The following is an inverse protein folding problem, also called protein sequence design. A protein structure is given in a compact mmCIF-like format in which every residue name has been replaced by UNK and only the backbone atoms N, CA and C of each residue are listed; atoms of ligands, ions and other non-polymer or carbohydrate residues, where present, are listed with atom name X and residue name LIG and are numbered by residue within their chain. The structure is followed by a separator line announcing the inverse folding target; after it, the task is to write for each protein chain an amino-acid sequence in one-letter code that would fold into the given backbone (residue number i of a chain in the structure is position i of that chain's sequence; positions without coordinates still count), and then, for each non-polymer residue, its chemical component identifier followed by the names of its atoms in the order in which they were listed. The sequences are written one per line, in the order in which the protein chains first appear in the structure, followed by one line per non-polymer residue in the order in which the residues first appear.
data_IF_259833981250
#
_entry.id   IF_259833981250
#
_cell.length_a   1.000
_cell.length_b   1.000
_cell.length_c   1.000
_cell.angle_alpha   90.00
_cell.angle_beta   90.00
_cell.angle_gamma   90.00
#
_symmetry.space_group_name_H-M   'P 1'
#
loop_
_entity.id
_entity.type
_entity.pdbx_description
1 polymer ?
#
# COMPACT_ATOMS: atom_id res chain seq x y z
N UNK A 1 -9.58 -17.17 -14.42
CA UNK A 1 -9.44 -16.58 -12.99
C UNK A 1 -8.15 -15.82 -13.63
N UNK A 2 -8.61 -14.24 -13.49
CA UNK A 2 -7.64 -13.24 -13.85
C UNK A 2 -6.64 -13.08 -13.09
N UNK A 3 -5.58 -13.50 -13.25
CA UNK A 3 -4.28 -12.79 -12.45
C UNK A 3 -4.04 -11.79 -12.38
N UNK A 4 -3.54 -10.39 -13.13
CA UNK A 4 -3.69 -9.28 -12.66
C UNK A 4 -4.82 -9.11 -12.03
N UNK A 5 -5.66 -9.45 -11.91
CA UNK A 5 -6.57 -8.54 -10.88
C UNK A 5 -6.14 -8.98 -9.57
N UNK A 6 -6.34 -10.50 -9.28
CA UNK A 6 -6.18 -11.11 -8.22
C UNK A 6 -5.07 -10.24 -7.28
N UNK A 7 -3.65 -10.00 -8.28
CA UNK A 7 -2.50 -9.65 -7.75
C UNK A 7 -2.94 -7.88 -7.24
N UNK A 8 -3.55 -7.48 -7.91
CA UNK A 8 -3.72 -5.83 -7.73
C UNK A 8 -4.61 -5.74 -6.65
N UNK A 9 -5.98 -6.90 -6.30
CA UNK A 9 -6.77 -7.05 -5.05
C UNK A 9 -5.80 -7.29 -4.28
N UNK A 10 -5.05 -8.09 -4.36
CA UNK A 10 -3.78 -8.14 -2.84
C UNK A 10 -3.14 -7.15 -2.76
N UNK A 11 -2.79 -6.81 -3.46
CA UNK A 11 -1.69 -5.39 -3.03
C UNK A 11 -2.72 -4.24 -2.26
N UNK A 12 -3.80 -3.91 -3.04
CA UNK A 12 -4.62 -2.59 -3.02
C UNK A 12 -5.27 -2.98 -1.46
N UNK A 13 -5.47 -4.23 -1.06
CA UNK A 13 -6.22 -4.94 0.19
C UNK A 13 -4.97 -4.33 1.34
N UNK A 14 -3.73 -4.90 0.83
CA UNK A 14 -2.56 -4.95 2.32
C UNK A 14 -2.18 -3.30 2.24
N UNK A 15 -1.96 -2.71 1.08
CA UNK A 15 -1.56 -1.12 1.57
C UNK A 15 -2.42 -0.61 2.15
N UNK A 16 -4.35 -0.73 2.29
CA UNK A 16 -5.53 0.25 2.78
C UNK A 16 -5.32 -0.94 4.39
N UNK A 17 -5.05 -1.76 4.53
CA UNK A 17 -4.96 -2.47 6.20
C UNK A 17 -3.78 -2.04 6.76
N UNK A 18 -2.65 -1.30 6.02
CA UNK A 18 -1.16 -0.58 6.63
C UNK A 18 -1.62 0.56 6.88
N UNK A 19 -2.30 1.41 5.45
CA UNK A 19 -2.21 3.11 5.70
C UNK A 19 -3.70 3.24 6.60
N UNK A 20 -4.68 2.27 6.54
CA UNK A 20 -5.74 2.98 7.95
C UNK A 20 -5.08 2.32 9.56
N UNK A 21 -4.06 1.69 9.60
CA UNK A 21 -3.47 1.39 10.90
C UNK A 21 -2.16 2.68 10.89
N UNK A 22 -1.78 3.07 10.03
CA UNK A 22 -0.25 4.07 10.06
C UNK A 22 -0.30 4.94 11.25
N UNK A 23 -1.37 5.70 11.20
CA UNK A 23 -1.90 6.70 12.10
C UNK A 23 -2.11 6.46 13.20
N UNK A 24 -2.20 5.16 13.93
CA UNK A 24 -2.01 4.86 15.05
C UNK A 24 -0.60 4.66 15.47
N UNK A 25 0.36 3.45 14.66
CA UNK A 25 1.37 3.34 14.48
C UNK A 25 2.37 4.79 14.93
N UNK A 26 2.13 5.70 13.45
CA UNK A 26 2.57 7.34 14.30
C UNK A 26 2.38 7.60 15.57
N UNK A 27 1.34 7.69 15.59
CA UNK A 27 1.06 8.28 17.26
C UNK A 27 1.56 7.52 18.49
N UNK A 28 1.65 6.21 18.01
CA UNK A 28 2.24 5.65 19.18
C UNK A 28 3.88 5.60 19.13
N UNK A 29 4.56 5.61 18.26
CA UNK A 29 5.77 5.77 18.24
C UNK A 29 6.33 7.24 18.15
N UNK A 30 5.53 8.73 17.53
CA UNK A 30 5.71 9.75 18.02
C UNK A 30 5.98 9.94 19.67
N UNK A 31 4.85 9.57 20.45
CA UNK A 31 4.92 9.60 21.67
C UNK A 31 6.27 8.87 22.23
N UNK A 32 6.42 7.83 21.49
CA UNK A 32 7.58 6.61 22.53
C UNK A 32 9.12 7.03 21.95
N UNK A 33 8.95 7.73 21.09
CA UNK A 33 10.52 8.15 20.63
C UNK A 33 10.67 9.43 20.61
N UNK A 34 9.50 10.43 20.44
CA UNK A 34 10.02 11.75 20.55
C UNK A 34 9.35 12.40 21.59
N UNK A 35 8.46 11.88 22.64
CA UNK A 35 7.76 12.57 23.55
C UNK A 35 6.86 13.54 23.55
N UNK A 36 6.50 13.63 22.70
CA UNK A 36 5.12 14.23 21.57
C UNK A 36 3.36 13.83 22.69
N UNK A 37 2.76 15.31 22.97
CA UNK A 37 1.74 14.90 23.05
C UNK A 37 0.69 14.34 21.85
N UNK A 38 -0.44 14.32 22.05
CA UNK A 38 -1.35 13.88 20.94
C UNK A 38 -1.87 14.55 19.83
N UNK A 39 -1.62 15.83 20.22
CA UNK A 39 -2.05 16.99 19.33
C UNK A 39 -0.87 17.20 17.96
N UNK A 40 0.58 16.99 18.97
CA UNK A 40 2.03 17.28 18.01
C UNK A 40 1.81 15.89 17.13
N UNK A 41 1.90 14.42 18.12
CA UNK A 41 1.48 13.33 17.34
C UNK A 41 0.71 13.40 16.00
N UNK A 42 -0.30 13.73 16.32
CA UNK A 42 -1.79 13.89 14.85
C UNK A 42 -0.90 15.17 14.09
N UNK A 43 -0.29 15.68 14.04
CA UNK A 43 0.45 16.66 13.13
C UNK A 43 1.65 15.94 12.09
N UNK A 44 1.73 14.49 12.39
CA UNK A 44 3.03 13.81 11.82
C UNK A 44 1.99 13.24 11.10
N UNK A 45 0.96 12.48 11.66
CA UNK A 45 -0.04 11.99 10.40
C UNK A 45 -0.73 12.75 9.27
N UNK A 46 -0.74 13.83 9.61
CA UNK A 46 -0.75 14.79 8.38
C UNK A 46 0.23 15.60 7.41
N UNK A 47 1.70 14.90 8.04
CA UNK A 47 2.55 14.82 7.38
C UNK A 47 2.58 13.61 6.17
N UNK A 48 2.11 12.26 6.71
CA UNK A 48 2.16 11.57 5.94
C UNK A 48 1.33 11.65 4.54
N UNK A 49 0.19 12.21 5.48
CA UNK A 49 -1.53 12.39 4.16
C UNK A 49 -0.59 12.93 2.79
N UNK A 50 0.31 14.13 3.18
CA UNK A 50 0.88 15.25 2.10
C UNK A 50 2.32 14.42 1.48
N UNK A 51 2.55 13.48 2.21
CA UNK A 51 3.56 12.53 1.69
C UNK A 51 2.28 11.96 0.56
N UNK A 52 1.53 11.13 1.51
CA UNK A 52 0.99 10.18 0.24
C UNK A 52 0.25 11.01 -0.96
N UNK A 53 -0.46 12.28 -1.20
CA UNK A 53 -1.08 13.30 -1.62
C UNK A 53 0.21 13.38 -3.03
N UNK A 54 0.89 13.40 -2.55
CA UNK A 54 2.17 13.98 -3.82
C UNK A 54 2.59 12.59 -4.35
N UNK A 55 3.00 11.71 -3.74
CA UNK A 55 2.91 10.66 -4.04
C UNK A 55 2.07 9.51 -5.24
N UNK A 56 1.14 10.13 -5.00
CA UNK A 56 -0.45 9.84 -6.18
C UNK A 56 -0.14 10.09 -7.33
N UNK A 57 0.03 11.98 -6.76
CA UNK A 57 0.23 12.95 -8.11
C UNK A 57 1.45 12.32 -9.02
N UNK A 58 2.04 11.78 -8.57
CA UNK A 58 3.48 11.43 -9.14
C UNK A 58 3.52 10.69 -10.26
N UNK A 59 2.58 9.05 -9.29
CA UNK A 59 2.14 8.38 -10.04
C UNK A 59 1.09 7.61 -11.19
N UNK A 60 0.78 8.96 -11.03
CA UNK A 60 -0.89 9.26 -12.28
C UNK A 60 -0.39 9.57 -13.62
N UNK A 61 0.96 10.88 -13.15
CA UNK A 61 1.49 11.01 -14.52
C UNK A 61 2.60 9.95 -14.75
N UNK A 62 3.42 9.15 -13.87
CA UNK A 62 4.65 8.52 -14.35
C UNK A 62 4.24 6.59 -14.53
N UNK A 63 3.05 6.61 -13.65
CA UNK A 63 3.14 4.79 -14.08
C UNK A 63 2.05 4.62 -15.14
N UNK A 64 1.97 4.17 -16.31
CA UNK A 64 1.04 3.48 -17.22
C UNK A 64 0.64 2.24 -16.61
N UNK A 65 -0.92 2.38 -17.11
CA UNK A 65 -1.76 1.12 -16.51
C UNK A 65 -1.02 -0.44 -16.76
N UNK A 66 -0.54 -0.55 -17.85
CA UNK A 66 0.61 -1.89 -18.25
C UNK A 66 1.85 -1.89 -17.32
N UNK A 67 1.87 -1.02 -16.38
CA UNK A 67 3.51 -0.99 -15.76
C UNK A 67 2.75 -1.20 -14.20
N UNK A 68 2.06 -1.21 -13.75
CA UNK A 68 1.22 -1.10 -12.72
C UNK A 68 1.73 -2.18 -11.91
N UNK A 69 1.73 -2.93 -12.30
CA UNK A 69 2.51 -4.03 -11.27
C UNK A 69 3.99 -3.80 -10.80
N UNK A 70 4.92 -3.17 -11.96
CA UNK A 70 6.52 -2.83 -11.44
C UNK A 70 6.51 -1.92 -10.00
N UNK A 71 5.43 -1.76 -9.53
CA UNK A 71 5.42 -0.44 -8.27
C UNK A 71 5.38 -1.70 -7.10
N UNK A 72 4.90 -3.25 -7.22
CA UNK A 72 4.69 -3.80 -6.03
C UNK A 72 6.00 -3.83 -4.82
N UNK A 73 7.22 -4.05 -5.88
CA UNK A 73 8.36 -3.69 -5.41
C UNK A 73 8.66 -2.68 -3.96
N UNK A 74 7.60 -1.83 -4.32
CA UNK A 74 7.88 -0.38 -3.60
C UNK A 74 7.01 -1.15 -1.70
N UNK A 75 6.21 -2.00 -2.27
CA UNK A 75 5.13 -2.03 -0.89
C UNK A 75 6.42 -2.76 0.29
N UNK A 76 7.14 -3.46 -0.33
CA UNK A 76 8.47 -4.24 0.62
C UNK A 76 9.08 -2.95 1.17
N UNK A 77 9.55 -2.05 0.60
CA UNK A 77 9.93 -0.92 0.96
C UNK A 77 9.52 0.04 1.99
N UNK A 78 7.57 0.04 1.69
CA UNK A 78 7.29 0.60 2.93
C UNK A 78 7.31 -0.18 4.62
N UNK A 79 7.18 -1.51 4.18
CA UNK A 79 7.52 -2.25 5.60
C UNK A 79 8.36 -1.86 5.84
N UNK A 80 9.88 -1.78 5.09
CA UNK A 80 11.14 -1.53 5.91
C UNK A 80 11.54 -0.09 6.38
N UNK A 81 10.57 0.97 6.14
CA UNK A 81 10.20 1.55 5.99
C UNK A 81 9.90 2.00 7.53
N UNK A 82 8.68 1.94 7.72
CA UNK A 82 8.13 1.44 8.95
C UNK A 82 8.94 1.00 10.29
N UNK A 83 10.01 -0.04 9.93
CA UNK A 83 10.66 -0.47 10.94
C UNK A 83 12.07 0.50 10.95
N UNK A 84 11.96 1.04 9.86
CA UNK A 84 13.19 2.21 10.08
C UNK A 84 12.88 3.42 11.04
N UNK A 85 11.55 3.42 10.67
CA UNK A 85 11.24 4.55 12.04
C UNK A 85 11.62 4.57 13.47
N UNK A 86 11.76 3.23 14.01
CA UNK A 86 12.01 2.93 14.99
C UNK A 86 13.57 4.18 15.10
N UNK A 87 14.30 3.88 14.56
CA UNK A 87 15.98 4.96 14.88
C UNK A 87 15.90 6.50 14.91
N UNK A 88 14.25 6.72 14.60
CA UNK A 88 13.87 7.88 13.90
C UNK A 88 13.97 8.66 15.60
N UNK A 89 14.72 9.33 16.16
CA UNK A 89 14.44 10.60 17.43
C UNK A 89 14.28 11.61 16.91
N UNK A 90 14.32 12.71 16.01
CA UNK A 90 14.53 13.76 15.97
C UNK A 90 13.27 14.28 14.92
N UNK A 91 12.59 15.33 15.36
CA UNK A 91 11.57 15.48 13.83
C UNK A 91 12.21 16.11 13.16
N UNK A 92 12.96 16.74 12.69
CA UNK A 92 13.65 17.47 11.35
C UNK A 92 13.86 16.27 10.62
N UNK A 93 14.31 15.10 11.25
CA UNK A 93 14.37 14.04 10.41
C UNK A 93 13.54 12.96 9.97
N UNK A 94 12.28 12.80 10.76
CA UNK A 94 10.69 12.32 11.08
C UNK A 94 9.94 12.83 10.13
N UNK A 95 10.01 13.95 9.79
CA UNK A 95 9.13 14.67 8.89
C UNK A 95 9.36 14.26 7.49
N UNK A 96 10.36 14.87 6.70
CA UNK A 96 10.91 14.43 5.50
C UNK A 96 10.84 12.95 5.17
N UNK A 97 10.77 11.68 6.12
CA UNK A 97 11.37 10.75 6.14
C UNK A 97 9.79 10.11 6.45
N UNK A 98 8.44 10.83 6.97
CA UNK A 98 7.36 10.76 6.67
C UNK A 98 6.70 11.25 5.64
N UNK A 99 7.12 11.88 5.19
CA UNK A 99 6.70 12.59 3.55
C UNK A 99 7.03 11.24 2.59
N UNK A 100 8.28 10.99 2.73
CA UNK A 100 8.73 9.80 1.91
C UNK A 100 7.75 8.21 2.13
N UNK A 101 7.48 8.20 3.15
CA UNK A 101 6.42 6.73 3.53
C UNK A 101 5.33 6.94 3.20
N UNK A 102 4.71 8.18 3.07
CA UNK A 102 3.70 8.49 2.70
C UNK A 102 3.46 8.44 1.18
N UNK A 103 4.71 9.10 0.61
CA UNK A 103 4.76 9.10 -1.04
C UNK A 103 5.00 7.57 -1.95
N UNK A 104 5.87 6.91 -1.17
CA UNK A 104 6.00 5.62 -1.58
C UNK A 104 4.66 5.14 -1.42
N UNK A 105 3.81 4.98 -0.10
CA UNK A 105 2.18 4.58 -0.01
C UNK A 105 1.07 4.78 -1.14
N UNK A 106 1.28 6.52 -1.67
CA UNK A 106 0.47 7.28 -2.50
C UNK A 106 1.01 6.71 -3.77
N UNK A 107 2.13 6.72 -4.21
CA UNK A 107 2.82 5.77 -5.39
C UNK A 107 2.48 4.77 -5.45
N UNK A 108 2.90 3.40 -4.53
CA UNK A 108 2.27 2.43 -5.07
C UNK A 108 0.50 2.10 -5.21
N UNK A 109 -0.11 2.87 -4.23
CA UNK A 109 -1.81 2.47 -4.25
C UNK A 109 -2.25 3.13 -5.52
N UNK A 110 -1.91 4.07 -6.51
CA UNK A 110 -2.76 4.93 -7.51
C UNK A 110 -2.71 3.65 -8.20
N UNK A 111 -1.70 3.38 -9.64
CA UNK A 111 -2.11 2.16 -10.24
C UNK A 111 -1.98 0.89 -9.87
N UNK A 112 -1.99 0.95 -8.79
CA UNK A 112 -2.22 -0.42 -8.30
C UNK A 112 -4.11 -0.82 -8.32
N UNK A 113 -4.84 0.32 -7.82
CA UNK A 113 -5.90 0.75 -7.73
C UNK A 113 -6.63 0.96 -9.11
N UNK A 114 -6.38 1.54 -10.50
CA UNK A 114 -6.24 1.83 -11.77
C UNK A 114 -6.23 0.05 -12.31
N UNK A 115 -5.59 -0.24 -12.40
CA UNK A 115 -5.34 -1.71 -12.43
C UNK A 115 -5.97 -2.71 -11.66
N UNK A 116 -6.57 -2.79 -10.76
CA UNK A 116 -7.76 -3.67 -9.76
C UNK A 116 -9.00 -3.10 -10.70
N UNK A 117 -9.74 -1.47 -10.91
CA UNK A 117 -10.88 -1.40 -11.05
C UNK A 117 -11.07 -1.56 -12.85
N UNK A 118 -10.30 -1.18 -13.16
CA UNK A 118 -10.04 -1.83 -14.54
C UNK A 118 -10.78 -3.22 -14.90
N UNK A 119 -9.58 -3.98 -14.46
CA UNK A 119 -9.62 -5.80 -14.23
C UNK A 119 -11.32 -5.66 -13.51
N UNK A 120 -11.85 -5.18 -12.43
CA UNK A 120 -12.86 -5.89 -11.92
C UNK A 120 -14.02 -5.33 -12.68
N UNK A 121 -14.15 -4.04 -13.74
CA UNK A 121 -14.84 -3.85 -14.15
C UNK A 121 -15.43 -4.39 -15.52
N UNK A 122 -14.66 -5.19 -16.18
CA UNK A 122 -14.30 -6.06 -17.10
C UNK A 122 -15.06 -7.65 -16.84
N UNK A 123 -14.61 -7.82 -15.05
CA UNK A 123 -14.89 -9.13 -14.88
C UNK A 123 -16.29 -9.49 -14.62
N UNK A 124 -16.72 -8.41 -13.58
CA UNK A 124 -17.97 -8.56 -12.73
C UNK A 124 -18.84 -6.91 -12.60
N UNK A 125 -18.58 -6.37 -13.74
CA UNK A 125 -19.14 -4.89 -13.28
C UNK A 125 -18.47 -4.12 -12.14
N UNK A 126 -18.68 -2.82 -12.32
CA UNK A 126 -18.40 -1.95 -11.43
C UNK A 126 -18.62 -1.85 -10.13
N UNK A 127 -20.00 -2.22 -9.55
CA UNK A 127 -20.16 -2.45 -8.18
C UNK A 127 -20.00 -3.50 -7.28
N UNK A 128 -19.87 -4.37 -8.18
CA UNK A 128 -19.73 -5.95 -7.72
C UNK A 128 -17.88 -5.86 -7.03
N UNK A 129 -17.19 -5.13 -8.32
CA UNK A 129 -15.58 -4.90 -7.86
C UNK A 129 -15.75 -4.00 -7.30
N UNK A 130 -15.99 -2.75 -6.44
CA UNK A 130 -15.68 -2.18 -5.46
C UNK A 130 -16.99 -2.86 -4.13
N UNK A 131 -17.20 -3.36 -3.79
CA UNK A 131 -17.77 -3.60 -3.31
C UNK A 131 -16.73 -4.91 -3.05
N UNK A 132 -16.44 -5.69 -3.46
CA UNK A 132 -15.35 -6.97 -3.46
C UNK A 132 -14.07 -6.35 -2.66
N UNK A 133 -13.98 -5.31 -3.56
CA UNK A 133 -12.73 -3.90 -2.63
C UNK A 133 -12.92 -3.95 -1.42
N UNK A 134 -13.72 -2.76 -1.70
CA UNK A 134 -13.73 -2.23 0.19
C UNK A 134 -14.06 -3.40 1.02
N UNK A 135 -14.70 -4.70 1.02
CA UNK A 135 -14.70 -6.12 1.54
C UNK A 135 -13.60 -5.96 2.25
N UNK A 136 -12.74 -6.69 1.33
CA UNK A 136 -11.14 -6.91 1.28
C UNK A 136 -10.48 -5.92 2.14
N UNK A 137 -10.54 -4.89 1.61
CA UNK A 137 -9.90 -3.37 2.63
C UNK A 137 -10.21 -3.36 4.32
N UNK A 138 -11.30 -3.37 4.03
CA UNK A 138 -11.82 -3.02 5.54
C UNK A 138 -11.19 -4.68 6.47
N UNK A 139 -12.02 -5.75 6.02
CA UNK A 139 -11.15 -6.64 6.42
C UNK A 139 -9.68 -6.58 6.99
N UNK A 140 -9.20 -6.12 6.18
CA UNK A 140 -7.47 -5.95 6.40
C UNK A 140 -7.08 -5.33 7.62
N UNK A 141 -7.92 -3.78 7.24
CA UNK A 141 -7.83 -2.67 7.77
C UNK A 141 -7.61 -3.80 9.59
N UNK A 142 -8.97 -4.20 9.40
CA UNK A 142 -9.40 -4.91 11.15
C UNK A 142 -8.77 -5.81 11.83
N UNK A 143 -8.12 -6.72 10.48
CA UNK A 143 -7.28 -7.61 10.86
C UNK A 143 -5.91 -7.64 11.52
N UNK A 144 -5.37 -5.83 10.62
CA UNK A 144 -4.21 -5.90 10.89
C UNK A 144 -4.16 -4.68 12.26
N UNK A 145 -5.35 -4.11 12.26
CA UNK A 145 -5.67 -3.42 13.83
C UNK A 145 -5.35 -4.63 15.29
N UNK A 146 -6.15 -5.84 14.70
CA UNK A 146 -6.24 -6.46 15.70
C UNK A 146 -5.31 -7.28 16.24
N UNK A 147 -4.15 -7.21 14.94
CA UNK A 147 -2.80 -7.67 15.39
C UNK A 147 -2.02 -7.24 15.96
N UNK A 148 -1.88 -5.39 15.58
CA UNK A 148 -1.49 -5.13 16.11
C UNK A 148 -1.59 -4.82 18.25
N UNK A 149 -3.30 -4.25 17.92
CA UNK A 149 -3.49 -4.35 19.36
C UNK A 149 -3.12 -5.32 19.88
N UNK A 150 -3.32 -6.90 19.40
CA UNK A 150 -3.28 -7.80 20.49
C UNK A 150 -1.69 -7.69 20.70
N UNK A 151 -0.69 -7.41 20.04
CA UNK A 151 0.61 -7.48 20.50
C UNK A 151 0.97 -6.64 21.46
N UNK A 152 0.63 -5.28 21.75
CA UNK A 152 0.76 -4.23 22.48
C UNK A 152 -0.22 -5.09 24.03
N UNK A 153 -1.49 -5.79 23.97
CA UNK A 153 -1.99 -6.40 25.04
C UNK A 153 -1.25 -6.98 25.30
N UNK A 154 -0.42 -7.72 24.85
CA UNK A 154 0.63 -9.15 25.42
C UNK A 154 1.95 -8.47 25.97
N UNK A 155 2.11 -7.21 25.88
CA UNK A 155 3.09 -6.33 26.64
C UNK A 155 4.03 -6.31 25.83
N UNK A 156 4.13 -6.34 24.16
CA UNK A 156 5.19 -5.76 23.45
C UNK A 156 5.51 -4.18 23.88
N UNK A 157 6.01 -3.79 23.92
CA UNK A 157 6.99 -2.14 23.44
C UNK A 157 6.55 -1.61 22.26
N UNK A 158 6.02 -0.42 22.28
CA UNK A 158 5.75 0.27 20.91
C UNK A 158 6.49 0.05 19.66
N UNK A 159 8.06 -0.25 19.81
CA UNK A 159 9.23 -0.28 19.12
C UNK A 159 8.93 -1.89 18.97
N UNK A 160 8.84 -2.71 19.39
CA UNK A 160 8.67 -4.00 19.34
C UNK A 160 7.15 -4.54 18.18
N UNK A 161 6.28 -3.73 18.88
CA UNK A 161 4.93 -3.96 17.77
C UNK A 161 4.68 -3.20 16.16
N UNK A 162 5.67 -2.32 16.38
CA UNK A 162 6.08 -1.81 14.98
C UNK A 162 6.97 -2.18 14.53
N UNK A 163 7.73 -2.82 15.08
CA UNK A 163 8.71 -3.87 13.83
C UNK A 163 8.52 -5.27 13.13
N UNK A 164 7.32 -5.46 14.13
CA UNK A 164 6.98 -6.91 14.43
C UNK A 164 5.74 -6.68 13.36
N UNK A 165 5.47 -5.23 13.42
CA UNK A 165 4.23 -4.97 12.23
C UNK A 165 4.70 -4.76 10.80
N UNK A 166 5.74 -4.41 10.80
CA UNK A 166 6.89 -3.77 9.35
C UNK A 166 7.27 -4.80 8.48
N UNK A 167 7.47 -5.44 9.52
CA UNK A 167 8.05 -7.35 9.21
C UNK A 167 6.74 -7.74 8.68
N UNK A 168 6.05 -8.15 9.28
CA UNK A 168 4.80 -8.89 8.53
C UNK A 168 4.45 -8.36 7.53
N UNK A 169 4.53 -6.75 6.95
CA UNK A 169 3.87 -5.89 5.65
C UNK A 169 4.74 -6.30 4.97
N UNK A 170 6.43 -6.17 4.84
CA UNK A 170 7.34 -6.59 3.84
C UNK A 170 7.06 -7.84 3.36
N UNK A 171 7.20 -8.66 4.59
CA UNK A 171 6.92 -10.63 4.05
C UNK A 171 5.47 -10.83 3.66
N UNK A 172 4.82 -10.11 3.93
CA UNK A 172 3.37 -10.30 3.17
C UNK A 172 3.24 -9.77 1.33
N UNK A 173 4.01 -8.47 1.26
CA UNK A 173 4.09 -7.73 0.05
C UNK A 173 5.39 -8.38 -0.88
N UNK A 174 6.58 -9.42 0.11
CA UNK A 174 7.26 -10.31 -0.55
C UNK A 174 6.51 -11.40 -1.17
N UNK A 175 6.05 -12.10 -0.52
CA UNK A 175 4.92 -13.21 -0.97
C UNK A 175 4.19 -13.04 -2.16
N UNK A 176 3.18 -11.54 -1.85
CA UNK A 176 2.69 -11.47 -3.62
C UNK A 176 3.44 -11.05 -4.32
N UNK A 177 4.32 -10.27 -4.19
CA UNK A 177 5.45 -10.52 -5.37
C UNK A 177 6.45 -11.62 -6.21
N UNK A 178 6.33 -12.50 -5.23
CA UNK A 178 6.71 -13.98 -5.24
C UNK A 178 5.16 -14.81 -6.56
N UNK A 179 4.22 -14.42 -5.79
CA UNK A 179 3.49 -15.14 -6.24
C UNK A 179 3.24 -14.37 -7.83
N UNK A 180 3.55 -12.95 -7.85
CA UNK A 180 3.26 -12.30 -9.38
C UNK A 180 3.98 -12.58 -10.11
N UNK A 181 5.61 -12.96 -9.52
CA UNK A 181 6.76 -13.85 -10.82
C UNK A 181 6.70 -15.31 -10.70
N UNK A 182 5.69 -15.72 -10.10
CA UNK A 182 5.37 -17.17 -10.48
C UNK A 182 4.23 -17.19 -11.57
N UNK A 183 2.97 -16.20 -11.29
CA UNK A 183 2.23 -16.07 -12.46
C UNK A 183 2.54 -15.68 -13.72
N UNK A 184 3.71 -14.70 -13.85
CA UNK A 184 4.41 -14.55 -14.93
C UNK A 184 5.33 -15.72 -16.15
N UNK A 185 5.78 -16.44 -14.52
CA UNK A 185 6.65 -17.92 -15.09
C UNK A 185 5.23 -18.87 -15.73
N UNK A 186 4.41 -19.08 -15.17
CA UNK A 186 3.48 -19.99 -15.54
C UNK A 186 2.12 -19.79 -16.24
N UNK A 187 1.51 -18.39 -16.43
CA UNK A 187 0.44 -17.85 -17.38
C UNK A 187 0.93 -17.27 -17.68
N UNK A 188 2.21 -16.82 -18.35
CA UNK A 188 2.66 -15.82 -19.74
C UNK A 188 2.40 -15.28 -20.46
N UNK A 189 2.09 -16.42 -21.14
CA UNK A 189 0.30 -15.63 -22.24
C UNK A 189 -0.78 -15.48 -21.54
N UNK A 190 -1.04 -15.42 -20.43
CA UNK A 190 -2.46 -15.19 -20.13
C UNK A 190 -2.67 -13.66 -19.46
N UNK A 191 -1.18 -13.71 -18.53
CA UNK A 191 -0.85 -12.37 -18.24
C UNK A 191 -0.19 -10.78 -19.46
N UNK A 192 0.27 -11.91 -20.33
CA UNK A 192 0.78 -10.79 -21.84
C UNK A 192 -0.73 -10.30 -22.27
N UNK A 193 -1.84 -11.03 -22.32
CA UNK A 193 -2.86 -10.55 -23.24
C UNK A 193 -3.71 -9.48 -22.39
N UNK A 194 -3.65 -9.78 -20.96
CA UNK A 194 -4.67 -9.12 -20.22
C UNK A 194 -3.46 -7.61 -20.41
N UNK A 195 -2.33 -7.75 -20.03
CA UNK A 195 -1.67 -6.57 -20.67
C UNK A 195 -1.65 -5.54 -21.41
N UNK A 196 -2.01 -5.99 -22.80
CA UNK A 196 -1.86 -5.76 -24.03
C UNK A 196 -3.64 -5.40 -23.97
N UNK A 197 -4.64 -5.87 -23.21
CA UNK A 197 -5.82 -5.35 -23.54
C UNK A 197 -5.71 -4.04 -22.34
N UNK A 198 -5.24 -4.05 -21.65
CA UNK A 198 -4.78 -2.89 -20.70
C UNK A 198 -3.67 -1.47 -21.45
N UNK A 199 -3.21 -1.64 -22.55
CA UNK A 199 -2.31 -1.03 -23.14
C UNK A 199 -3.19 -0.56 -24.12
N UNK A 200 -4.56 -1.41 -24.77
CA UNK A 200 -5.51 -0.44 -25.87
C UNK A 200 -6.16 0.43 -25.68
N UNK A 201 -6.65 -0.23 -24.10
CA UNK A 201 -7.55 0.75 -23.64
C UNK A 201 -7.18 2.31 -23.12
N UNK A 202 -5.88 2.30 -22.78
CA UNK A 202 -5.50 3.41 -22.43
C UNK A 202 -4.51 4.09 -23.74
N UNK A 203 -4.52 3.86 -24.79
CA UNK A 203 -4.71 4.28 -25.85
C UNK A 203 -5.70 4.88 -26.67
N UNK A 204 -6.84 4.28 -26.36
CA UNK A 204 -7.79 4.45 -26.94
C UNK A 204 -8.51 6.01 -26.26
N UNK A 205 -8.11 5.88 -24.76
CA UNK A 205 -8.62 7.26 -24.32
C UNK A 205 -7.89 8.17 -24.42
N UNK A 206 -6.50 8.43 -25.22
CA UNK A 206 -5.67 9.22 -25.49
C UNK A 206 -5.79 9.90 -26.69
N UNK A 207 -6.49 9.13 -28.15
CA UNK A 207 -6.94 9.80 -29.23
C UNK A 207 -8.40 10.48 -29.05
N UNK A 208 -9.15 10.49 -27.47
CA UNK A 208 -10.40 11.27 -27.35
C UNK A 208 -10.25 12.69 -26.88
N UNK A 209 -8.64 13.26 -26.80
CA UNK A 209 -8.74 14.38 -26.08
C UNK A 209 -7.76 15.37 -27.33
#
# INVERSE_FOLDING_TARGET
QDKLGQISLATTTLFWGVSGNLRYIVLAWALAALGYGTTQASSLVGVVAIGTAVGAVVASVAVRLDKATSVIPLGIGMGLLVIAMNWITNVWVAAPFLILLGGIGGYLVVPMNALLQHRGHNLMGAGRSIAVQNFNEQACILGLGAFYTGMTRFGLSAFAAITTFGVAVAGTMWLIRQWHQRNLVQHAAEVEHLLELARCDDCGKSADH
#
